data_IF_174541978147
#
_entry.id   IF_174541978147
#
_cell.length_a   1.000
_cell.length_b   1.000
_cell.length_c   1.000
_cell.angle_alpha   90.00
_cell.angle_beta   90.00
_cell.angle_gamma   90.00
#
_symmetry.space_group_name_H-M   'P 1'
#
loop_
_entity.id
_entity.type
_entity.pdbx_description
1 polymer ?
#
# COMPACT_ATOMS: atom_id res chain seq x y z
N UNK A 1 5.65 3.85 -18.28
CA UNK A 1 5.49 4.95 -17.04
C UNK A 1 6.91 5.30 -16.90
N UNK A 2 7.36 6.84 -17.07
CA UNK A 2 8.73 6.80 -16.44
C UNK A 2 9.00 6.42 -14.97
N UNK A 3 10.30 5.56 -15.01
CA UNK A 3 10.95 4.98 -13.99
C UNK A 3 11.74 6.10 -12.89
N UNK A 4 10.19 6.74 -11.87
CA UNK A 4 10.64 7.87 -10.92
C UNK A 4 11.57 7.29 -9.99
N UNK A 5 12.41 6.14 -9.60
CA UNK A 5 13.53 5.67 -9.02
C UNK A 5 14.71 5.76 -10.24
N UNK A 6 14.99 6.06 -11.16
CA UNK A 6 16.16 6.08 -11.83
C UNK A 6 17.44 6.73 -10.60
N UNK A 7 19.01 6.08 -10.98
CA UNK A 7 19.90 6.37 -9.75
C UNK A 7 20.55 7.76 -10.12
N UNK A 8 19.88 8.57 -11.19
CA UNK A 8 19.89 9.78 -10.99
C UNK A 8 19.10 10.64 -10.30
N UNK A 9 17.86 10.24 -10.48
CA UNK A 9 16.62 10.67 -9.38
C UNK A 9 17.10 10.56 -8.38
N UNK A 10 17.90 9.49 -7.33
CA UNK A 10 18.31 9.35 -6.18
C UNK A 10 19.55 10.13 -5.78
N UNK A 11 20.34 10.23 -7.08
CA UNK A 11 21.42 11.33 -6.63
C UNK A 11 21.06 12.92 -6.28
N UNK A 12 20.40 13.16 -7.62
CA UNK A 12 19.61 14.72 -7.31
C UNK A 12 18.59 15.09 -5.63
N UNK A 13 18.17 13.68 -5.27
CA UNK A 13 17.62 14.25 -4.12
C UNK A 13 18.69 13.79 -3.38
N UNK A 14 19.84 13.43 -2.80
CA UNK A 14 20.72 13.38 -2.02
C UNK A 14 21.05 14.79 -2.24
N UNK A 15 21.45 15.10 -3.19
CA UNK A 15 21.92 16.55 -2.97
C UNK A 15 20.86 17.98 -2.78
N UNK A 16 19.38 17.53 -2.64
CA UNK A 16 18.39 18.20 -2.01
C UNK A 16 18.04 17.79 -0.56
N UNK A 17 19.30 17.23 0.30
CA UNK A 17 19.10 16.88 0.92
C UNK A 17 17.69 15.99 1.45
N UNK A 18 16.89 15.17 0.41
CA UNK A 18 15.89 14.51 0.36
C UNK A 18 14.90 15.44 0.24
N UNK A 19 14.89 16.33 0.41
CA UNK A 19 13.16 16.95 0.61
C UNK A 19 12.88 17.71 -1.15
N UNK A 20 11.45 18.31 -0.96
CA UNK A 20 10.75 17.80 -2.12
C UNK A 20 10.42 16.85 -2.52
N UNK A 21 10.56 15.71 -2.11
CA UNK A 21 9.73 14.14 -2.99
C UNK A 21 8.46 14.55 -3.43
N UNK A 22 8.14 14.66 -4.62
CA UNK A 22 6.95 14.22 -5.37
C UNK A 22 5.92 13.25 -4.60
N UNK A 23 4.76 13.70 -3.82
CA UNK A 23 4.14 12.52 -3.56
C UNK A 23 3.92 11.28 -4.68
N UNK A 24 4.07 9.83 -4.15
CA UNK A 24 3.50 8.99 -4.99
C UNK A 24 2.06 8.85 -4.99
N UNK A 25 1.34 9.15 -4.46
CA UNK A 25 0.23 9.00 -4.33
C UNK A 25 -0.88 10.33 -5.11
N UNK A 26 -2.35 9.81 -5.62
CA UNK A 26 -2.84 11.69 -6.08
C UNK A 26 -3.61 11.98 -4.74
N UNK A 27 -3.72 12.62 -4.94
CA UNK A 27 -4.89 13.42 -3.80
C UNK A 27 -5.80 14.30 -5.06
N UNK A 28 -7.20 14.29 -5.31
CA UNK A 28 -7.53 14.60 -6.23
C UNK A 28 -9.08 14.69 -5.85
N UNK A 29 -9.86 16.00 -5.95
CA UNK A 29 -11.08 16.48 -5.49
C UNK A 29 -11.69 15.50 -5.81
N UNK A 30 -12.79 15.38 -4.29
CA UNK A 30 -13.58 14.16 -4.45
C UNK A 30 -14.41 14.08 -5.09
N UNK A 31 -15.16 12.94 -5.63
CA UNK A 31 -16.09 13.45 -6.55
C UNK A 31 -17.72 13.12 -5.78
N UNK A 32 -18.83 12.95 -6.21
CA UNK A 32 -20.10 13.44 -6.06
C UNK A 32 -20.42 11.90 -4.92
N UNK A 33 -19.61 10.67 -5.73
CA UNK A 33 -20.24 9.38 -5.97
C UNK A 33 -19.08 8.82 -5.93
N UNK A 34 -19.35 7.58 -5.21
CA UNK A 34 -18.65 6.24 -4.76
C UNK A 34 -19.22 4.92 -4.56
N UNK A 35 -18.83 4.29 -5.11
CA UNK A 35 -19.34 2.59 -5.34
C UNK A 35 -19.30 2.09 -3.48
N UNK A 36 -18.00 2.38 -3.56
CA UNK A 36 -17.13 2.12 -2.08
C UNK A 36 -16.38 3.28 -1.16
N UNK A 37 -15.96 3.29 0.00
CA UNK A 37 -15.55 4.50 0.42
C UNK A 37 -14.67 3.18 1.09
N UNK A 38 -13.12 3.39 1.13
CA UNK A 38 -12.38 2.80 2.51
C UNK A 38 -11.29 3.42 3.07
N UNK A 39 -11.59 3.60 4.46
CA UNK A 39 -10.96 4.08 5.27
C UNK A 39 -10.03 3.98 6.32
N UNK A 40 -9.12 4.15 5.89
CA UNK A 40 -7.77 4.38 6.27
C UNK A 40 -6.66 3.72 5.25
N UNK A 41 -5.21 3.96 4.62
CA UNK A 41 -4.19 3.81 3.51
C UNK A 41 -3.35 3.16 4.15
N UNK A 42 -3.61 2.61 5.02
CA UNK A 42 -2.71 1.25 5.39
C UNK A 42 -2.34 -0.02 4.44
N UNK A 43 -2.08 -1.25 4.65
CA UNK A 43 -1.63 -2.40 3.81
C UNK A 43 -2.96 -2.91 3.62
N UNK A 44 -3.77 -2.69 5.18
CA UNK A 44 -5.37 -3.69 4.53
C UNK A 44 -6.01 -3.08 3.45
N UNK A 45 -6.43 -1.36 3.83
CA UNK A 45 -7.52 -0.42 3.14
C UNK A 45 -6.67 -0.48 1.81
N UNK A 46 -5.18 -0.35 1.12
CA UNK A 46 -4.65 -0.76 0.18
C UNK A 46 -5.40 -2.12 -0.89
N UNK A 47 -4.97 -2.87 0.23
CA UNK A 47 -5.50 -4.27 -0.42
C UNK A 47 -6.67 -4.78 -0.72
N UNK A 48 -7.70 -4.36 0.05
CA UNK A 48 -8.89 -3.74 -0.01
C UNK A 48 -9.27 -3.47 -1.14
N UNK A 49 -9.00 -2.22 -2.04
CA UNK A 49 -9.19 -1.29 -2.61
C UNK A 49 -8.79 -2.39 -4.10
N UNK A 50 -7.66 -2.65 -4.06
CA UNK A 50 -7.17 -3.64 -5.09
C UNK A 50 -7.94 -4.99 -5.61
N UNK A 51 -8.20 -5.85 -4.26
CA UNK A 51 -8.83 -7.06 -4.76
C UNK A 51 -10.32 -6.36 -4.84
N UNK A 52 -10.68 -5.23 -4.61
CA UNK A 52 -12.00 -5.01 -4.92
C UNK A 52 -12.02 -4.51 -6.53
N UNK A 53 -11.74 -3.81 -6.81
CA UNK A 53 -11.30 -3.56 -8.31
C UNK A 53 -10.98 -4.81 -9.09
N UNK A 54 -10.09 -5.51 -8.41
CA UNK A 54 -9.28 -6.99 -9.52
C UNK A 54 -10.16 -7.61 -9.25
N UNK A 55 -10.99 -8.03 -8.49
CA UNK A 55 -12.16 -9.71 -8.37
C UNK A 55 -13.05 -9.11 -8.75
N UNK A 56 -13.96 -8.04 -8.06
CA UNK A 56 -14.91 -7.23 -8.45
C UNK A 56 -15.28 -6.50 -8.98
N UNK A 57 -14.48 -6.16 -10.44
CA UNK A 57 -14.54 -4.99 -11.23
C UNK A 57 -15.10 -3.57 -10.80
N UNK A 58 -14.80 -3.52 -9.07
CA UNK A 58 -15.49 -2.12 -8.75
C UNK A 58 -14.14 -1.04 -8.72
N UNK A 59 -14.50 -0.20 -9.60
CA UNK A 59 -13.21 0.67 -9.79
C UNK A 59 -13.50 1.94 -9.22
N UNK A 60 -14.76 2.86 -9.04
CA UNK A 60 -15.26 3.55 -8.74
C UNK A 60 -15.09 3.67 -7.08
N UNK A 61 -13.78 3.38 -6.31
CA UNK A 61 -13.52 3.30 -5.02
C UNK A 61 -12.34 5.09 -4.56
N UNK A 62 -13.15 5.46 -3.48
CA UNK A 62 -12.10 6.35 -2.50
C UNK A 62 -10.91 5.52 -1.89
N UNK A 63 -10.06 5.93 -1.51
CA UNK A 63 -9.23 4.98 -0.12
C UNK A 63 -9.02 6.71 0.91
N UNK A 64 -9.54 6.94 1.91
CA UNK A 64 -9.27 8.44 2.87
C UNK A 64 -8.44 7.75 3.68
N UNK A 65 -7.35 9.05 3.70
CA UNK A 65 -6.56 8.63 4.89
C UNK A 65 -5.93 10.34 5.66
N UNK A 66 -6.34 10.03 6.61
CA UNK A 66 -5.59 10.93 7.67
C UNK A 66 -4.32 12.02 7.43
N UNK A 67 -3.30 10.99 7.54
CA UNK A 67 -2.02 11.04 6.79
C UNK A 67 -1.38 10.93 5.71
N UNK A 68 -0.51 9.81 5.53
CA UNK A 68 0.11 10.00 4.25
C UNK A 68 -0.33 8.11 4.51
N UNK A 69 0.12 7.77 3.07
CA UNK A 69 -0.37 6.36 2.89
C UNK A 69 0.68 5.36 3.61
N UNK A 70 0.20 4.53 4.45
CA UNK A 70 1.02 3.70 5.10
C UNK A 70 1.81 4.37 6.67
N UNK A 71 1.25 5.62 6.67
CA UNK A 71 1.75 6.07 8.09
C UNK A 71 1.32 5.98 8.91
N UNK A 72 0.53 4.56 9.01
CA UNK A 72 0.12 4.07 10.41
C UNK A 72 0.91 3.01 10.63
N UNK A 73 0.61 1.61 11.45
CA UNK A 73 1.03 0.50 11.53
C UNK A 73 2.13 -0.15 10.31
N UNK A 74 1.71 0.02 9.37
CA UNK A 74 2.16 -0.40 8.10
C UNK A 74 3.28 0.16 7.62
N UNK A 75 3.81 1.40 7.67
CA UNK A 75 5.01 2.14 8.05
C UNK A 75 6.03 2.39 8.74
N UNK A 76 5.69 1.05 10.00
CA UNK A 76 6.36 1.43 11.38
C UNK A 76 6.67 0.03 11.49
N UNK A 77 5.92 -0.96 11.00
CA UNK A 77 6.74 -2.33 11.37
C UNK A 77 8.11 -2.91 10.73
N UNK A 78 8.30 -3.68 11.86
CA UNK A 78 9.81 -4.21 11.50
C UNK A 78 9.53 -5.11 10.17
N UNK A 79 8.82 -4.94 9.21
CA UNK A 79 9.01 -5.98 7.64
C UNK A 79 9.48 -7.00 7.92
N UNK A 80 9.77 -7.60 9.25
CA UNK A 80 9.44 -9.38 9.51
C UNK A 80 8.77 -10.33 8.63
N UNK A 81 8.55 -10.89 7.93
CA UNK A 81 7.57 -11.61 7.31
C UNK A 81 7.98 -13.18 7.30
N UNK A 82 7.28 -13.68 8.25
CA UNK A 82 6.73 -15.36 8.88
C UNK A 82 5.56 -15.68 8.53
N UNK A 83 5.85 -17.23 8.72
CA UNK A 83 4.37 -18.10 8.92
C UNK A 83 4.71 -18.61 9.74
N UNK A 84 5.95 -19.08 10.73
CA UNK A 84 6.07 -19.95 12.13
C UNK A 84 5.58 -19.43 13.39
N UNK A 85 4.29 -19.18 12.84
CA UNK A 85 3.60 -19.02 14.57
C UNK A 85 3.25 -20.62 15.30
N UNK A 86 3.27 -19.98 16.48
CA UNK A 86 2.70 -21.80 17.46
C UNK A 86 1.73 -21.97 17.44
N UNK A 87 0.92 -21.17 16.85
CA UNK A 87 -1.14 -20.81 17.36
C UNK A 87 -1.36 -21.49 16.13
N UNK A 88 -1.87 -22.70 16.18
CA UNK A 88 -2.77 -23.36 15.31
C UNK A 88 -3.77 -22.53 14.39
N UNK A 89 -4.70 -22.07 15.19
CA UNK A 89 -5.48 -21.39 14.63
C UNK A 89 -5.61 -20.38 13.80
N UNK A 90 -4.22 -19.48 14.00
CA UNK A 90 -3.48 -18.30 12.94
C UNK A 90 -2.54 -18.79 12.23
N UNK A 91 -2.14 -20.00 12.05
CA UNK A 91 -0.98 -20.26 10.76
C UNK A 91 -1.82 -20.57 9.59
N UNK A 92 -2.41 -21.10 9.80
CA UNK A 92 -3.29 -20.88 8.07
C UNK A 92 -3.54 -19.46 7.64
N UNK A 93 -3.27 -18.37 8.41
CA UNK A 93 -3.82 -17.09 8.30
C UNK A 93 -2.84 -16.54 7.52
N UNK A 94 -1.52 -16.96 8.73
CA UNK A 94 0.00 -15.94 7.83
C UNK A 94 0.65 -17.03 6.72
N UNK A 95 0.33 -18.10 6.85
CA UNK A 95 0.72 -18.86 5.50
C UNK A 95 0.09 -18.40 4.31
N UNK A 96 -1.25 -18.31 4.34
CA UNK A 96 -1.98 -17.70 3.53
C UNK A 96 -1.01 -16.26 2.62
N UNK A 97 -1.45 -15.24 3.81
CA UNK A 97 -0.92 -13.68 3.86
C UNK A 97 0.79 -14.02 3.17
N UNK A 98 1.24 -14.82 3.75
CA UNK A 98 2.56 -15.76 2.81
C UNK A 98 3.15 -15.65 1.51
N UNK A 99 1.74 -16.46 1.02
CA UNK A 99 1.67 -16.46 -0.37
C UNK A 99 1.25 -15.25 -1.21
N UNK A 100 0.58 -14.67 -0.41
CA UNK A 100 -0.42 -13.23 -1.24
C UNK A 100 0.55 -12.59 -1.37
N UNK A 101 1.95 -12.19 -0.25
CA UNK A 101 3.16 -11.38 -0.18
C UNK A 101 3.88 -11.80 -1.53
N UNK A 102 4.16 -13.44 -1.29
CA UNK A 102 4.99 -14.10 -2.42
C UNK A 102 4.98 -13.44 -3.74
N UNK A 103 3.28 -13.40 -3.93
CA UNK A 103 3.48 -13.16 -5.49
C UNK A 103 3.05 -11.34 -6.15
N UNK A 104 3.69 -10.43 -4.88
CA UNK A 104 3.90 -9.54 -5.02
C UNK A 104 5.08 -9.43 -5.91
N UNK A 105 6.13 -9.98 -5.33
CA UNK A 105 7.33 -10.12 -5.56
C UNK A 105 8.18 -10.76 -7.24
N UNK A 106 7.19 -10.75 -7.70
CA UNK A 106 7.43 -12.00 -8.78
C UNK A 106 6.75 -10.70 -10.01
#
# INVERSE_FOLDING_TARGET
MKNKYSIFSLIKKAFSGHENWQRAWRDPEPKKEYDAVIVGGGGHGLATAYYLAKKHNLTNIAVVEKGWIGGGNTGRNTTIIRSNYLWDASAGLYDHALKILSLIHI
#
